data_IF_375187676335
#
_entry.id   IF_375187676335
#
_cell.length_a   1.000
_cell.length_b   1.000
_cell.length_c   1.000
_cell.angle_alpha   90.00
_cell.angle_beta   90.00
_cell.angle_gamma   90.00
#
_symmetry.space_group_name_H-M   'P 1'
#
loop_
_entity.id
_entity.type
_entity.pdbx_description
1 polymer ?
#
# COMPACT_ATOMS: atom_id res chain seq x y z
N UNK A 1 18.15 -8.61 -0.30
CA UNK A 1 20.00 -8.13 0.49
C UNK A 1 20.29 -6.94 -0.19
N UNK A 2 20.30 -6.84 -1.76
CA UNK A 2 20.62 -5.46 -2.40
C UNK A 2 19.88 -4.64 -2.09
N UNK A 3 18.37 -4.63 -2.37
CA UNK A 3 17.77 -3.56 -2.25
C UNK A 3 17.56 -2.77 -0.86
N UNK A 4 17.56 -3.76 0.48
CA UNK A 4 17.72 -3.70 1.47
C UNK A 4 19.13 -2.72 1.87
N UNK A 5 20.08 -2.97 1.49
CA UNK A 5 20.83 -2.36 1.86
C UNK A 5 21.06 -0.96 1.06
N UNK A 6 20.56 -1.20 -0.21
CA UNK A 6 20.14 0.54 -0.69
C UNK A 6 19.24 1.58 -0.40
N UNK A 7 18.41 1.00 0.80
CA UNK A 7 17.39 1.53 1.22
C UNK A 7 17.78 2.33 2.60
N UNK A 8 18.27 1.16 3.20
CA UNK A 8 19.62 1.45 4.40
C UNK A 8 20.40 2.94 4.20
N UNK A 9 21.15 3.01 2.78
CA UNK A 9 21.85 3.79 2.88
C UNK A 9 21.55 5.32 2.17
N UNK A 10 20.15 4.89 1.50
CA UNK A 10 19.38 6.19 1.34
C UNK A 10 18.68 7.19 2.33
N UNK A 11 18.72 6.07 3.42
CA UNK A 11 17.44 6.71 4.90
C UNK A 11 18.98 7.23 5.53
N UNK A 12 20.31 6.68 5.36
CA UNK A 12 21.41 7.18 6.06
C UNK A 12 21.42 8.77 5.43
N UNK A 13 21.66 8.62 4.24
CA UNK A 13 21.77 10.30 3.13
C UNK A 13 20.93 11.26 4.19
N UNK A 14 20.04 10.85 4.80
CA UNK A 14 19.06 12.05 5.30
C UNK A 14 19.36 13.03 6.70
N UNK A 15 20.40 11.89 7.32
CA UNK A 15 21.23 12.88 8.36
C UNK A 15 22.46 13.89 7.83
N UNK A 16 22.89 13.35 6.85
CA UNK A 16 24.27 14.09 5.99
C UNK A 16 23.85 15.65 5.44
N UNK A 17 22.35 15.44 4.34
CA UNK A 17 21.72 16.48 4.30
C UNK A 17 20.63 17.31 4.97
N UNK A 18 20.44 17.91 6.24
CA UNK A 18 19.76 18.45 6.78
C UNK A 18 18.68 19.70 6.34
N UNK A 19 19.75 20.26 5.47
CA UNK A 19 19.12 21.51 4.59
C UNK A 19 18.02 20.80 3.59
N UNK A 20 18.33 19.57 2.91
CA UNK A 20 17.08 19.06 2.12
C UNK A 20 16.14 18.41 2.52
N UNK A 21 15.97 18.06 3.76
CA UNK A 21 14.98 17.50 4.62
C UNK A 21 15.14 18.24 6.44
N UNK A 22 14.83 19.21 6.28
CA UNK A 22 14.52 20.15 7.88
C UNK A 22 13.87 19.26 8.92
N UNK A 23 14.30 19.08 10.05
CA UNK A 23 13.41 18.31 11.17
C UNK A 23 13.65 17.18 10.91
N UNK A 24 14.25 16.52 10.11
CA UNK A 24 13.93 15.10 9.89
C UNK A 24 15.06 14.30 10.28
N UNK A 25 15.46 12.95 10.55
CA UNK A 25 16.35 11.98 10.80
C UNK A 25 16.02 10.60 10.78
N UNK A 26 17.24 9.92 10.51
CA UNK A 26 17.06 8.17 9.79
C UNK A 26 16.83 7.72 11.18
N UNK A 27 16.77 7.66 12.13
CA UNK A 27 16.47 7.59 13.56
C UNK A 27 15.02 7.40 13.48
N UNK A 28 13.65 8.47 12.47
CA UNK A 28 12.51 8.04 12.83
C UNK A 28 12.06 7.05 11.72
N UNK A 29 13.11 6.41 11.15
CA UNK A 29 12.91 5.69 9.85
C UNK A 29 13.27 4.20 10.55
N UNK A 30 12.48 3.37 10.19
CA UNK A 30 12.18 1.95 10.78
C UNK A 30 12.33 1.05 9.64
N UNK A 31 13.35 0.39 8.84
CA UNK A 31 13.24 -0.97 8.05
C UNK A 31 12.82 -1.96 8.35
N UNK A 32 11.81 -2.80 8.40
CA UNK A 32 11.50 -4.14 8.99
C UNK A 32 11.95 -5.29 7.43
N UNK A 33 13.06 -5.95 7.76
CA UNK A 33 12.69 -6.67 6.73
C UNK A 33 12.50 -8.17 6.78
N UNK A 34 11.79 -8.54 6.13
CA UNK A 34 11.07 -9.74 6.18
C UNK A 34 9.86 -9.84 4.94
N UNK A 35 9.16 -10.78 5.23
CA UNK A 35 7.88 -11.04 4.73
C UNK A 35 6.71 -10.26 5.15
N UNK A 36 6.39 -9.74 4.42
CA UNK A 36 5.60 -8.48 4.73
C UNK A 36 4.11 -8.88 4.65
N UNK A 37 3.85 -10.25 4.64
CA UNK A 37 2.25 -10.43 5.31
C UNK A 37 2.95 -11.25 7.15
N UNK A 38 3.99 -11.43 7.44
CA UNK A 38 4.41 -11.94 8.38
C UNK A 38 4.52 -10.49 9.29
N UNK A 39 5.28 -9.62 8.44
CA UNK A 39 5.35 -8.44 9.13
C UNK A 39 4.39 -8.03 9.94
N UNK A 40 2.84 -7.36 8.95
CA UNK A 40 1.65 -6.92 9.04
C UNK A 40 1.46 -7.59 10.35
N UNK A 41 1.29 -8.70 10.57
CA UNK A 41 0.63 -9.48 11.15
C UNK A 41 1.29 -8.93 13.12
N UNK A 42 2.72 -9.00 12.81
CA UNK A 42 3.19 -8.51 14.71
C UNK A 42 2.93 -6.72 14.45
N UNK A 43 2.79 -5.77 13.79
CA UNK A 43 2.18 -4.75 13.92
C UNK A 43 1.22 -4.59 15.00
N UNK A 44 1.61 -3.43 15.89
CA UNK A 44 0.97 -2.94 16.65
C UNK A 44 0.16 -1.89 16.90
N UNK A 45 0.48 -0.95 15.52
CA UNK A 45 -0.31 0.35 15.56
C UNK A 45 -0.82 0.86 17.29
N UNK A 46 -1.74 1.84 16.73
CA UNK A 46 -2.37 2.55 15.72
C UNK A 46 -1.57 3.07 14.63
N UNK A 47 -2.11 3.25 13.29
CA UNK A 47 -1.31 4.31 12.16
C UNK A 47 -2.15 5.04 11.88
N UNK A 48 -1.80 6.43 11.78
CA UNK A 48 -2.64 7.28 10.66
C UNK A 48 -2.83 7.86 9.36
N UNK A 49 -1.54 7.07 9.07
CA UNK A 49 -1.23 6.95 7.41
C UNK A 49 -0.84 5.48 7.09
N UNK A 50 -1.41 5.17 6.27
CA UNK A 50 -0.69 3.87 5.46
C UNK A 50 -0.76 4.49 4.26
N UNK A 51 0.79 3.93 3.51
CA UNK A 51 0.49 3.57 2.14
C UNK A 51 1.15 2.17 1.49
N UNK A 52 0.22 1.96 0.79
CA UNK A 52 0.93 0.85 -0.44
C UNK A 52 1.15 0.26 -1.51
N UNK A 53 2.62 -0.27 -1.11
CA UNK A 53 2.82 -0.24 -2.63
C UNK A 53 3.72 -1.88 -2.45
N UNK A 54 2.73 -2.65 -3.10
CA UNK A 54 3.20 -3.84 -2.74
C UNK A 54 2.80 -4.50 -4.30
N UNK A 55 3.25 -6.21 -4.08
CA UNK A 55 3.03 -7.06 -5.29
C UNK A 55 1.15 -6.40 -5.14
N UNK A 56 0.72 -6.46 -6.08
CA UNK A 56 -1.05 -6.23 -6.37
C UNK A 56 -1.69 -7.46 -6.06
N UNK A 57 -1.10 -8.90 -6.27
CA UNK A 57 -1.74 -9.76 -5.42
C UNK A 57 -2.19 -10.52 -4.46
N UNK A 58 -1.36 -9.61 -3.72
CA UNK A 58 -1.14 -9.59 -2.13
C UNK A 58 -2.05 -8.44 -1.37
N UNK A 59 -2.49 -7.29 -2.23
CA UNK A 59 -3.50 -6.37 -1.50
C UNK A 59 -4.95 -6.76 -0.60
N UNK A 60 -5.48 -7.97 -1.43
CA UNK A 60 -6.98 -8.13 -0.61
C UNK A 60 -6.26 -9.18 0.70
N UNK A 61 -5.18 -9.73 0.75
CA UNK A 61 -5.02 -10.41 1.87
C UNK A 61 -4.31 -9.31 2.83
N UNK A 62 -3.70 -7.95 2.52
CA UNK A 62 -2.83 -7.61 3.19
C UNK A 62 -3.79 -6.46 4.04
N UNK A 63 -4.86 -6.60 3.28
CA UNK A 63 -6.22 -5.43 3.65
C UNK A 63 -6.53 -5.68 5.49
N UNK A 64 -6.84 -7.09 5.96
CA UNK A 64 -7.40 -7.38 7.27
C UNK A 64 -6.47 -6.61 8.66
N UNK A 65 -4.97 -7.06 8.30
CA UNK A 65 -3.88 -6.40 9.19
C UNK A 65 -3.32 -4.74 9.22
N UNK A 66 -4.10 -4.28 7.70
CA UNK A 66 -4.11 -2.86 7.40
C UNK A 66 -4.96 -2.43 8.11
N UNK A 67 -6.25 -2.66 8.15
CA UNK A 67 -7.59 -2.31 8.84
C UNK A 67 -6.96 -2.25 10.39
N UNK A 68 -6.45 -3.46 11.10
CA UNK A 68 -6.49 -3.60 12.52
C UNK A 68 -5.61 -2.88 12.49
N UNK A 69 -4.29 -2.34 12.11
CA UNK A 69 -3.39 -1.28 12.56
C UNK A 69 -3.84 0.26 12.05
N UNK A 70 -4.78 0.55 11.51
CA UNK A 70 -5.55 1.52 11.16
C UNK A 70 -5.85 2.20 12.00
N UNK A 71 -5.79 3.48 12.47
CA UNK A 71 -6.67 4.06 13.46
C UNK A 71 -7.61 4.85 12.65
N UNK A 72 -8.80 5.29 13.60
CA UNK A 72 -9.96 5.59 13.12
C UNK A 72 -9.60 7.65 12.83
N UNK A 73 -10.00 7.76 11.09
CA UNK A 73 -10.17 8.90 10.87
C UNK A 73 -8.35 8.81 10.00
N UNK A 74 -7.76 7.82 10.34
CA UNK A 74 -6.37 7.34 9.18
C UNK A 74 -6.71 7.03 7.63
N UNK A 75 -5.74 7.30 7.50
CA UNK A 75 -5.71 7.32 5.60
C UNK A 75 -4.61 6.32 5.39
N UNK A 76 -5.49 5.11 4.67
CA UNK A 76 -4.95 4.29 3.55
C UNK A 76 -4.34 4.57 2.03
N UNK A 77 -3.35 4.94 1.70
CA UNK A 77 -3.50 4.97 0.03
C UNK A 77 -2.88 3.74 -0.71
N UNK A 78 -3.27 3.23 -0.65
CA UNK A 78 -2.98 2.15 -2.11
C UNK A 78 -2.38 2.61 -3.89
N UNK A 79 -1.59 2.13 -4.04
CA UNK A 79 -1.01 2.96 -5.49
C UNK A 79 -1.23 2.13 -6.55
N UNK A 80 -1.42 2.23 -8.11
CA UNK A 80 -1.37 1.27 -8.91
C UNK A 80 -2.30 0.69 -9.14
N UNK A 81 -3.64 0.67 -8.19
CA UNK A 81 -4.88 -0.20 -8.32
C UNK A 81 -5.63 -0.48 -9.64
N UNK A 82 -5.36 0.43 -10.96
CA UNK A 82 -6.14 0.28 -11.86
C UNK A 82 -4.92 -0.59 -13.31
N UNK A 83 -3.52 -0.26 -12.96
CA UNK A 83 -2.84 -0.86 -14.08
C UNK A 83 -3.06 -0.83 -15.52
N UNK A 84 -2.84 0.98 -16.30
CA UNK A 84 -2.94 1.03 -17.24
C UNK A 84 -4.95 1.19 -17.10
N UNK A 85 -6.19 0.98 -16.84
CA UNK A 85 -6.73 0.57 -16.71
C UNK A 85 -7.55 -0.80 -17.11
N UNK A 86 -6.62 -1.30 -17.57
CA UNK A 86 -6.54 -2.96 -17.56
C UNK A 86 -7.60 -3.95 -16.08
N UNK A 87 -7.92 -3.24 -14.88
CA UNK A 87 -8.62 -3.44 -14.22
C UNK A 87 -10.28 -3.44 -14.61
N UNK A 88 -10.94 -2.44 -15.25
CA UNK A 88 -12.33 -1.88 -15.96
C UNK A 88 -12.51 -3.03 -16.71
N UNK A 89 -11.51 -3.69 -17.33
CA UNK A 89 -11.32 -4.69 -19.16
C UNK A 89 -12.54 -5.93 -18.33
N UNK A 90 -12.86 -6.18 -19.15
CA UNK A 90 -13.15 -7.56 -18.88
C UNK A 90 -12.51 -8.86 -18.81
N UNK A 91 -12.41 -9.55 -18.16
CA UNK A 91 -11.36 -10.70 -17.75
C UNK A 91 -11.05 -11.38 -19.08
N UNK A 92 -11.82 -11.71 -20.00
CA UNK A 92 -11.46 -12.51 -21.14
C UNK A 92 -10.24 -11.36 -21.87
N UNK A 93 -10.28 -9.51 -21.87
CA UNK A 93 -9.39 -9.10 -22.19
C UNK A 93 -7.97 -9.13 -21.86
N UNK A 94 -8.17 -9.65 -20.66
CA UNK A 94 -6.97 -9.29 -20.06
C UNK A 94 -5.89 -10.61 -20.42
N UNK A 95 -4.40 -10.83 -20.36
CA UNK A 95 -4.01 -11.73 -21.08
C UNK A 95 -3.97 -12.86 -19.68
N UNK A 96 -4.20 -14.16 -20.05
CA UNK A 96 -4.15 -15.27 -19.36
C UNK A 96 -3.41 -15.53 -18.15
N UNK A 97 -2.34 -14.98 -18.41
CA UNK A 97 -1.54 -15.12 -16.94
C UNK A 97 -1.58 -13.94 -15.66
N UNK A 98 -2.32 -12.72 -16.42
CA UNK A 98 -2.79 -11.96 -15.46
C UNK A 98 -3.97 -12.14 -14.56
N UNK A 99 -4.47 -12.54 -15.21
CA UNK A 99 -5.81 -12.95 -14.85
C UNK A 99 -6.16 -13.25 -13.34
N UNK A 100 -5.18 -14.29 -12.28
CA UNK A 100 -5.45 -14.17 -10.88
C UNK A 100 -5.39 -12.73 -10.42
N UNK A 101 -4.23 -12.23 -10.57
CA UNK A 101 -3.91 -10.87 -10.26
C UNK A 101 -5.28 -9.74 -10.61
N UNK A 102 -5.79 -9.59 -11.83
CA UNK A 102 -6.38 -8.82 -12.08
C UNK A 102 -8.27 -9.30 -11.36
N UNK A 103 -8.55 -10.44 -11.22
CA UNK A 103 -9.50 -10.97 -9.76
C UNK A 103 -8.58 -10.42 -8.73
N UNK A 104 -8.13 -10.72 -8.38
CA UNK A 104 -7.71 -10.35 -6.51
C UNK A 104 -7.67 -8.72 -6.35
N UNK A 105 -7.33 -7.97 -7.96
CA UNK A 105 -7.62 -6.55 -7.46
C UNK A 105 -8.76 -5.88 -7.28
N UNK A 106 -9.73 -6.74 -8.38
CA UNK A 106 -11.03 -6.61 -8.34
C UNK A 106 -11.73 -6.72 -7.08
N UNK A 107 -11.67 -8.07 -6.60
CA UNK A 107 -11.92 -8.39 -5.11
C UNK A 107 -11.54 -7.55 -3.89
N UNK A 108 -10.17 -6.45 -3.91
CA UNK A 108 -9.95 -6.01 -3.15
C UNK A 108 -10.81 -4.09 -3.51
N UNK A 109 -10.82 -3.97 -4.59
CA UNK A 109 -11.42 -2.43 -4.72
C UNK A 109 -12.81 -2.78 -4.24
N UNK A 110 -13.41 -3.89 -4.40
CA UNK A 110 -14.75 -4.24 -4.24
C UNK A 110 -14.92 -4.02 -2.65
N UNK A 111 -13.73 -4.68 -2.29
CA UNK A 111 -13.65 -4.98 -0.58
C UNK A 111 -13.41 -3.39 0.24
N UNK A 112 -12.81 -2.73 -0.42
CA UNK A 112 -12.90 -1.19 -0.13
C UNK A 112 -14.03 -0.73 -0.05
N UNK A 113 -14.76 -0.65 -1.25
CA UNK A 113 -15.87 -0.36 -1.72
C UNK A 113 -17.30 -0.51 -0.57
N UNK A 114 -17.22 -1.69 -0.41
CA UNK A 114 -18.31 -2.37 0.36
C UNK A 114 -18.26 -2.20 1.89
N UNK A 115 -16.91 -2.08 2.32
CA UNK A 115 -16.60 -1.84 3.93
C UNK A 115 -17.18 -0.85 4.40
N UNK A 116 -18.58 -0.99 5.43
CA UNK A 116 -18.83 0.09 6.01
C UNK A 116 -18.28 1.40 6.81
N UNK A 117 -17.19 0.59 7.35
CA UNK A 117 -16.08 1.33 8.53
C UNK A 117 -15.04 2.30 7.44
N UNK A 118 -14.99 1.79 5.90
CA UNK A 118 -14.23 2.98 5.34
C UNK A 118 -15.11 4.16 4.43
N UNK A 119 -14.46 5.32 3.89
CA UNK A 119 -14.88 6.06 2.94
C UNK A 119 -13.72 5.99 1.94
N UNK A 120 -14.24 5.26 0.59
CA UNK A 120 -13.33 5.28 -0.21
C UNK A 120 -13.40 6.10 -1.44
N UNK A 121 -12.85 6.42 -1.91
CA UNK A 121 -12.21 7.33 -3.39
C UNK A 121 -11.32 7.11 -4.20
N UNK A 122 -11.52 6.48 -5.05
CA UNK A 122 -10.28 6.02 -6.53
C UNK A 122 -10.86 6.82 -6.99
N UNK A 123 -9.10 7.05 -7.67
CA UNK A 123 -8.34 7.80 -8.20
C UNK A 123 -8.16 7.10 -10.22
N UNK A 124 -8.59 7.43 -10.79
CA UNK A 124 -8.37 7.22 -12.31
C UNK A 124 -7.38 7.56 -13.12
N UNK A 125 -6.28 8.88 -12.68
CA UNK A 125 -5.36 8.98 -13.11
C UNK A 125 -3.81 8.22 -13.08
N UNK A 126 -3.62 8.18 -14.55
CA UNK A 126 -2.30 7.29 -14.93
C UNK A 126 -2.55 5.73 -14.36
N UNK A 127 -2.03 4.70 -12.96
CA UNK A 127 -2.06 3.67 -13.03
C UNK A 127 -3.19 3.50 -11.73
N UNK A 128 -3.28 4.54 -11.57
CA UNK A 128 -5.10 4.65 -10.44
C UNK A 128 -4.11 4.64 -9.28
N UNK A 129 -5.38 5.09 -8.39
CA UNK A 129 -4.72 5.03 -6.90
C UNK A 129 -6.63 4.66 -5.69
N UNK A 130 -6.54 4.36 -4.97
CA UNK A 130 -7.41 4.24 -3.95
C UNK A 130 -6.97 4.71 -2.67
N UNK A 131 -8.00 5.57 -2.10
CA UNK A 131 -7.65 6.54 -1.13
C UNK A 131 -8.86 6.30 0.23
N UNK A 132 -8.41 5.82 1.18
CA UNK A 132 -9.60 5.22 2.43
C UNK A 132 -9.17 5.99 3.45
N UNK A 133 -10.38 6.34 3.99
CA UNK A 133 -10.13 7.11 5.33
C UNK A 133 -11.13 6.22 6.22
N UNK A 134 -10.93 5.72 7.38
CA UNK A 134 -11.42 4.89 8.14
C UNK A 134 -12.43 5.48 9.19
N UNK A 135 -13.38 5.24 8.84
CA UNK A 135 -14.49 5.98 9.92
C UNK A 135 -14.43 6.00 11.35
#
# INVERSE_FOLDING_TARGET
>A
PERIEKARRHFAMIDKDPAAMPGRHSAQITLLEGDAAEILKGLKGPYDFIFMDAAKGQYIHFLPEILRVMQKGGLLVSDNVFKEGEILESRFAVKRRDRTIHKRMREYLQALSDNPELQTLLLEEGDGAALCIRK
#
